data_IF_321221798798
#
_entry.id   IF_321221798798
#
_cell.length_a   1.000
_cell.length_b   1.000
_cell.length_c   1.000
_cell.angle_alpha   90.00
_cell.angle_beta   90.00
_cell.angle_gamma   90.00
#
_symmetry.space_group_name_H-M   'P 1'
#
loop_
_entity.id
_entity.type
_entity.pdbx_description
1 polymer ?
#
# COMPACT_ATOMS: atom_id res chain seq x y z
N UNK A 1 9.11 -27.22 -12.49
CA UNK A 1 8.80 -25.94 -12.31
C UNK A 1 8.48 -25.78 -10.83
N UNK A 2 9.09 -25.52 -9.97
CA UNK A 2 9.20 -25.64 -8.50
C UNK A 2 8.24 -24.50 -7.96
N UNK A 3 9.15 -23.56 -8.18
CA UNK A 3 8.78 -21.87 -7.73
C UNK A 3 7.53 -21.37 -8.86
N UNK A 4 6.33 -21.40 -8.28
CA UNK A 4 5.28 -20.59 -8.71
C UNK A 4 4.68 -20.07 -7.62
N UNK A 5 4.21 -18.32 -8.20
CA UNK A 5 3.78 -17.71 -7.23
C UNK A 5 1.87 -17.36 -6.98
N UNK A 6 1.67 -17.59 -6.27
CA UNK A 6 0.16 -17.42 -6.27
C UNK A 6 -0.12 -16.24 -5.58
N UNK A 7 -1.08 -15.39 -6.26
CA UNK A 7 -2.19 -14.45 -5.57
C UNK A 7 -3.27 -14.83 -4.86
N UNK A 8 -3.70 -15.61 -3.37
CA UNK A 8 -4.58 -15.75 -2.93
C UNK A 8 -5.17 -14.72 -2.19
N UNK A 9 -4.02 -13.72 -1.22
CA UNK A 9 -5.07 -13.18 -0.45
C UNK A 9 -5.37 -11.76 -1.18
N UNK A 10 -4.76 -11.23 -2.26
CA UNK A 10 -5.09 -9.63 -2.49
C UNK A 10 -5.40 -9.93 -4.29
N UNK A 11 -6.61 -9.28 -4.56
CA UNK A 11 -6.36 -8.71 -6.10
C UNK A 11 -5.82 -7.57 -6.32
N UNK A 12 -4.36 -7.71 -6.20
CA UNK A 12 -3.48 -6.51 -6.52
C UNK A 12 -2.43 -6.64 -7.47
N UNK A 13 -1.72 -6.19 -8.06
CA UNK A 13 -0.37 -6.13 -8.45
C UNK A 13 0.72 -6.89 -8.04
N UNK A 14 1.60 -8.11 -8.09
CA UNK A 14 2.70 -8.53 -7.29
C UNK A 14 3.37 -8.04 -6.64
N UNK A 15 3.85 -6.87 -6.85
CA UNK A 15 5.14 -5.98 -6.32
C UNK A 15 4.83 -5.30 -5.08
N UNK A 16 3.33 -5.04 -5.15
CA UNK A 16 2.28 -4.61 -3.50
C UNK A 16 1.90 -5.78 -2.62
N UNK A 17 1.87 -6.71 -2.87
CA UNK A 17 1.35 -8.30 -1.54
C UNK A 17 1.28 -7.54 -0.50
N UNK A 18 3.10 -8.08 -0.26
CA UNK A 18 3.24 -7.11 0.70
C UNK A 18 3.27 -6.05 1.11
N UNK A 19 2.89 -5.25 0.52
CA UNK A 19 2.26 -3.85 1.54
C UNK A 19 1.21 -3.86 1.79
N UNK A 20 0.04 -4.44 1.07
CA UNK A 20 -0.85 -4.50 1.08
C UNK A 20 -1.52 -4.93 2.45
N UNK A 21 -0.47 -6.13 3.04
CA UNK A 21 -0.59 -7.57 3.95
C UNK A 21 -0.28 -6.42 5.38
N UNK A 22 0.71 -5.90 5.05
CA UNK A 22 1.47 -4.70 6.20
C UNK A 22 -0.08 -3.50 6.65
N UNK A 23 -0.55 -2.68 5.73
CA UNK A 23 -1.38 -1.83 5.64
C UNK A 23 -2.58 -2.11 6.06
N UNK A 24 -3.36 -3.87 6.05
CA UNK A 24 -4.24 -4.04 7.15
C UNK A 24 -3.87 -4.49 8.54
N UNK A 25 -2.12 -4.89 8.63
CA UNK A 25 -2.07 -5.04 10.27
C UNK A 25 -2.03 -3.52 10.58
N UNK A 26 -1.51 -2.35 9.89
CA UNK A 26 -1.20 -1.18 10.52
C UNK A 26 -2.67 -1.03 10.95
N UNK A 27 -3.36 -0.91 10.08
CA UNK A 27 -4.65 -0.63 9.97
C UNK A 27 -5.50 -1.14 11.23
N UNK A 28 -5.09 -2.10 11.74
CA UNK A 28 -5.63 -3.06 12.78
C UNK A 28 -5.21 -2.47 13.98
N UNK A 29 -3.86 -1.96 14.01
CA UNK A 29 -2.82 -1.22 15.04
C UNK A 29 -3.50 -0.05 15.47
N UNK A 30 -4.00 1.25 14.25
CA UNK A 30 -4.53 2.29 14.55
C UNK A 30 -5.31 2.10 15.27
N UNK A 31 -6.55 1.23 14.99
CA UNK A 31 -7.86 1.11 15.72
C UNK A 31 -7.63 0.33 17.19
N UNK A 32 -6.56 -0.33 17.55
CA UNK A 32 -6.06 -0.69 18.91
C UNK A 32 -5.86 0.56 19.57
N UNK A 33 -4.81 1.31 18.99
CA UNK A 33 -4.34 2.90 19.62
C UNK A 33 -5.65 3.79 19.58
N UNK A 34 -6.82 3.63 19.02
CA UNK A 34 -7.46 4.51 19.14
C UNK A 34 -7.57 5.54 18.44
N UNK A 35 -6.22 5.12 17.20
CA UNK A 35 -5.64 6.59 15.96
C UNK A 35 -6.70 6.19 14.78
N UNK A 36 -6.76 7.29 14.05
CA UNK A 36 -7.23 7.26 12.86
C UNK A 36 -6.25 7.76 11.56
N UNK A 37 -6.29 7.35 10.25
CA UNK A 37 -5.79 7.87 8.95
C UNK A 37 -5.29 9.11 9.15
N UNK A 38 -6.30 9.92 9.73
CA UNK A 38 -6.14 11.29 9.80
C UNK A 38 -5.28 11.78 10.81
N UNK A 39 -4.59 10.84 11.60
CA UNK A 39 -4.05 11.38 12.61
C UNK A 39 -2.35 11.08 12.16
N UNK A 40 -2.24 10.32 10.71
CA UNK A 40 -0.84 9.99 10.33
C UNK A 40 -0.17 11.12 9.52
N UNK A 41 1.15 11.29 10.14
CA UNK A 41 1.54 12.72 9.49
C UNK A 41 2.80 12.01 7.74
N UNK A 42 3.16 11.26 7.80
CA UNK A 42 3.68 10.77 7.31
C UNK A 42 3.93 8.85 6.95
N UNK A 43 3.74 8.48 5.59
CA UNK A 43 3.87 6.91 5.47
C UNK A 43 5.37 7.10 4.69
N UNK A 44 6.43 6.23 4.75
CA UNK A 44 7.44 6.01 3.99
C UNK A 44 7.06 4.51 3.54
N UNK A 45 6.69 4.03 2.07
CA UNK A 45 7.15 2.57 1.62
C UNK A 45 8.63 1.98 1.22
N UNK A 46 9.48 1.62 1.97
CA UNK A 46 10.64 1.24 1.38
C UNK A 46 10.56 -0.29 0.50
N UNK A 47 10.60 0.05 -0.87
CA UNK A 47 10.27 -1.32 -1.82
C UNK A 47 11.38 -1.44 -2.38
N UNK A 48 11.49 -2.40 -3.07
CA UNK A 48 11.98 -3.08 -4.12
C UNK A 48 12.12 -2.20 -5.51
N UNK A 49 13.38 -2.42 -6.76
CA UNK A 49 13.25 -1.77 -7.85
C UNK A 49 12.21 -1.58 -8.69
N UNK A 50 11.64 -3.15 -8.69
CA UNK A 50 10.72 -3.30 -9.92
C UNK A 50 9.22 -2.83 -9.29
N UNK A 51 8.87 -2.73 -8.25
CA UNK A 51 7.82 -2.26 -7.58
C UNK A 51 7.87 -0.23 -7.94
N UNK A 52 9.40 -0.12 -8.10
CA UNK A 52 9.48 1.73 -8.45
C UNK A 52 8.69 1.68 -9.58
N UNK A 53 9.58 0.73 -10.20
CA UNK A 53 9.52 1.00 -11.74
C UNK A 53 8.02 0.25 -12.33
N UNK A 54 7.11 -0.44 -11.66
CA UNK A 54 5.84 -0.55 -12.57
C UNK A 54 4.48 0.24 -11.73
N UNK A 55 5.05 0.07 -10.77
CA UNK A 55 3.70 0.83 -9.80
C UNK A 55 3.73 1.75 -9.02
N UNK A 56 4.72 2.65 -8.95
CA UNK A 56 4.94 3.83 -8.10
C UNK A 56 4.46 4.78 -9.30
N UNK A 57 3.07 5.51 -8.77
CA UNK A 57 2.37 5.89 -9.72
C UNK A 57 1.79 7.64 -8.95
N UNK A 58 1.66 8.68 -9.55
CA UNK A 58 1.85 9.93 -9.04
C UNK A 58 0.61 10.72 -9.88
N UNK A 59 0.07 11.44 -9.03
CA UNK A 59 -0.96 12.16 -9.50
C UNK A 59 -2.42 11.72 -10.05
N UNK A 60 -3.42 12.02 -10.81
CA UNK A 60 -4.91 10.94 -10.55
C UNK A 60 -4.76 9.62 -11.10
N UNK A 61 -5.84 8.87 -10.87
CA UNK A 61 -5.90 8.12 -11.44
C UNK A 61 -7.49 7.28 -11.91
N UNK A 62 -7.78 7.54 -13.32
CA UNK A 62 -8.91 8.04 -13.93
C UNK A 62 -9.74 6.48 -14.24
N UNK A 63 -8.94 5.14 -14.09
CA UNK A 63 -10.06 3.82 -13.80
C UNK A 63 -9.00 3.19 -13.38
N UNK A 64 -10.22 1.22 -12.98
CA UNK A 64 -9.28 0.64 -12.32
C UNK A 64 -8.16 -0.25 -12.20
N UNK A 65 -7.92 -0.08 -13.52
CA UNK A 65 -6.70 -0.29 -13.72
C UNK A 65 -5.30 0.50 -13.78
N UNK A 66 -5.30 2.06 -13.44
CA UNK A 66 -4.44 2.69 -12.82
C UNK A 66 -4.30 2.29 -11.22
N UNK A 67 -5.41 1.99 -10.53
CA UNK A 67 -5.60 2.07 -9.30
C UNK A 67 -4.68 0.47 -8.84
N UNK A 68 -5.05 -0.23 -9.58
CA UNK A 68 -4.58 -1.76 -9.74
C UNK A 68 -3.26 -1.81 -9.66
N UNK A 69 -2.41 -0.57 -10.36
CA UNK A 69 -1.14 -0.27 -10.50
C UNK A 69 -0.42 1.06 -9.99
N UNK A 70 -1.29 1.30 -8.92
CA UNK A 70 -0.75 2.08 -7.70
C UNK A 70 -0.31 1.76 -6.72
N UNK A 71 0.98 1.47 -6.45
CA UNK A 71 1.02 1.17 -5.07
C UNK A 71 0.53 1.83 -3.88
N UNK A 72 0.48 3.34 -4.06
CA UNK A 72 0.45 4.24 -2.81
C UNK A 72 -1.30 3.96 -2.43
N UNK A 73 -2.01 3.96 -4.07
CA UNK A 73 -3.70 3.34 -3.78
C UNK A 73 -4.03 2.36 -3.21
N UNK A 74 -3.40 1.01 -3.80
CA UNK A 74 -3.41 -0.33 -2.94
C UNK A 74 -2.70 -0.23 -1.57
N UNK A 75 -2.24 0.16 -1.00
CA UNK A 75 -1.56 0.64 0.80
C UNK A 75 -2.37 1.74 1.23
N UNK A 76 -3.40 2.89 0.44
CA UNK A 76 -4.46 3.72 1.25
C UNK A 76 -5.14 3.05 1.51
N UNK A 77 -6.01 2.23 0.54
CA UNK A 77 -7.39 1.54 1.09
C UNK A 77 -7.01 0.54 1.96
N UNK A 78 -6.25 -0.08 1.91
CA UNK A 78 -6.26 -1.27 3.23
C UNK A 78 -5.78 -0.32 4.95
N UNK A 79 -5.08 0.52 4.74
CA UNK A 79 -4.99 1.53 5.90
C UNK A 79 -6.55 2.53 6.26
N UNK A 80 -7.21 2.35 5.43
CA UNK A 80 -8.67 3.34 5.60
C UNK A 80 -9.63 2.34 5.95
N UNK A 81 -9.78 0.76 5.42
CA UNK A 81 -11.22 -0.19 5.65
C UNK A 81 -10.64 -1.01 6.16
N UNK A 82 -9.16 -1.51 6.37
CA UNK A 82 -9.11 -3.24 6.78
C UNK A 82 -8.93 -3.96 5.45
N UNK A 83 -9.09 -3.77 4.16
CA UNK A 83 -8.97 -5.34 3.29
C UNK A 83 -8.88 -4.16 1.67
N UNK A 84 -8.97 -5.06 0.75
CA UNK A 84 -8.41 -4.48 -0.68
C UNK A 84 -9.21 -5.69 -1.23
N UNK A 85 -10.48 -5.32 -2.26
CA UNK A 85 -10.94 -6.11 -2.74
C UNK A 85 -10.98 -5.73 -4.15
N UNK A 86 -11.45 -6.85 -5.19
CA UNK A 86 -11.78 -5.91 -6.63
C UNK A 86 -12.45 -4.69 -6.91
N UNK A 87 -13.66 -4.52 -6.06
CA UNK A 87 -14.70 -3.66 -6.04
C UNK A 87 -14.07 -2.31 -5.56
N UNK A 88 -12.95 -2.33 -4.83
CA UNK A 88 -11.90 -0.75 -4.07
C UNK A 88 -11.72 -0.38 -5.23
N UNK A 89 -11.38 -1.38 -6.37
CA UNK A 89 -10.68 -0.04 -7.36
C UNK A 89 -12.08 0.82 -7.97
N UNK A 90 -13.02 0.70 -8.19
CA UNK A 90 -14.16 0.97 -8.90
C UNK A 90 -13.79 2.62 -8.23
N UNK A 91 -15.18 3.30 -9.09
CA UNK A 91 -14.89 4.95 -8.76
C UNK A 91 -15.89 5.28 -7.23
N UNK A 92 -16.48 4.23 -7.26
CA UNK A 92 -17.79 4.60 -6.02
C UNK A 92 -16.84 4.15 -4.68
N UNK A 93 -15.59 3.83 -4.48
CA UNK A 93 -14.65 3.63 -3.39
C UNK A 93 -13.38 4.74 -3.98
N UNK A 94 -12.97 5.10 -5.29
CA UNK A 94 -11.83 5.66 -5.52
C UNK A 94 -12.18 7.01 -5.05
N UNK A 95 -13.83 7.29 -4.98
CA UNK A 95 -13.83 8.93 -4.56
C UNK A 95 -14.06 9.23 -3.14
N UNK A 96 -13.45 8.44 -2.15
CA UNK A 96 -13.52 8.75 -1.17
C UNK A 96 -11.68 9.68 -0.75
N UNK A 97 -12.05 11.09 -0.46
CA UNK A 97 -10.80 12.32 -0.82
C UNK A 97 -9.58 11.66 0.32
N UNK A 98 -9.71 10.49 1.45
CA UNK A 98 -9.10 10.42 2.09
C UNK A 98 -8.57 9.35 1.52
N UNK A 99 -8.31 8.48 0.39
CA UNK A 99 -7.78 8.05 -0.63
C UNK A 99 -6.12 9.18 -1.05
N UNK A 100 -7.08 9.88 -1.59
CA UNK A 100 -5.72 10.60 -2.36
C UNK A 100 -4.51 12.18 -0.76
N UNK A 101 -5.76 11.97 0.08
CA UNK A 101 -4.65 12.74 0.90
C UNK A 101 -4.16 11.87 1.36
N UNK A 102 -4.03 10.42 1.48
CA UNK A 102 -2.93 9.62 2.04
C UNK A 102 -2.27 9.26 1.13
N UNK A 103 -2.17 9.15 -0.03
CA UNK A 103 -0.95 8.87 -1.16
C UNK A 103 -0.13 10.43 -1.87
N UNK A 104 -0.75 11.40 -1.20
CA UNK A 104 -0.17 12.59 -1.04
C UNK A 104 1.30 12.78 0.39
N UNK A 105 0.72 11.72 0.81
CA UNK A 105 2.22 11.85 2.30
C UNK A 105 2.68 10.53 2.34
N UNK A 106 2.26 9.50 1.47
CA UNK A 106 3.19 8.51 0.94
C UNK A 106 4.79 8.47 0.17
N UNK A 107 5.52 8.45 0.75
CA UNK A 107 6.74 8.43 0.24
C UNK A 107 7.41 6.97 -0.17
N UNK A 108 7.81 6.92 -1.17
CA UNK A 108 8.26 5.27 -2.16
C UNK A 108 9.67 5.90 -1.68
N UNK A 109 10.27 4.82 -1.02
CA UNK A 109 12.00 4.82 -1.02
C UNK A 109 12.54 3.23 -1.54
N UNK A 110 13.88 3.38 -2.00
CA UNK A 110 14.63 2.36 -2.52
C UNK A 110 15.44 3.06 -1.48
N UNK A 111 15.92 1.75 -0.28
CA UNK A 111 17.03 1.31 0.28
C UNK A 111 17.32 0.15 -0.30
N UNK A 112 18.11 -0.16 -0.66
CA UNK A 112 18.77 -1.67 -0.82
C UNK A 112 19.66 -2.22 0.02
N UNK A 113 20.13 -1.69 1.01
CA UNK A 113 21.26 -1.84 2.07
C UNK A 113 20.41 -2.70 3.07
N UNK A 114 19.24 -1.61 3.59
CA UNK A 114 18.38 -1.70 4.63
C UNK A 114 17.53 -3.10 4.14
N UNK A 115 17.22 -3.15 2.99
CA UNK A 115 16.18 -3.80 2.95
C UNK A 115 16.72 -5.64 2.43
N UNK A 116 18.06 -5.54 2.35
CA UNK A 116 18.52 -7.20 2.12
C UNK A 116 18.95 -7.70 4.05
N UNK A 117 18.65 -6.71 4.54
CA UNK A 117 19.16 -7.03 6.04
C UNK A 117 17.56 -7.21 6.83
N UNK A 118 16.47 -6.75 6.39
CA UNK A 118 15.26 -6.35 6.86
C UNK A 118 14.95 -7.57 6.84
N UNK A 119 14.06 -8.60 7.48
CA UNK A 119 13.15 -9.32 7.60
C UNK A 119 12.00 -9.22 6.85
N UNK A 120 11.32 -10.44 6.12
CA UNK A 120 10.38 -9.62 5.16
C UNK A 120 9.18 -9.87 5.52
N UNK A 121 9.02 -9.74 6.85
CA UNK A 121 7.27 -9.44 7.81
C UNK A 121 7.82 -8.03 8.23
N UNK A 122 9.02 -7.00 7.73
CA UNK A 122 9.15 -5.38 8.16
C UNK A 122 8.97 -4.64 7.16
N UNK A 123 8.64 -5.05 6.03
CA UNK A 123 8.99 -4.22 4.83
C UNK A 123 8.23 -2.80 4.67
N UNK A 124 7.44 -2.67 5.59
CA UNK A 124 6.76 -1.11 5.56
C UNK A 124 6.89 -0.44 6.69
N UNK A 125 7.66 0.45 7.08
CA UNK A 125 8.19 1.52 7.66
C UNK A 125 7.00 2.88 7.75
N UNK A 126 5.79 2.22 8.65
CA UNK A 126 5.06 3.37 9.12
C UNK A 126 5.14 3.98 10.41
N UNK A 127 6.43 5.50 10.43
CA UNK A 127 6.25 6.48 11.19
C UNK A 127 5.01 7.64 11.63
N UNK A 128 4.24 7.26 12.48
CA UNK A 128 3.23 8.24 12.59
C UNK A 128 4.37 8.72 14.15
N UNK A 129 4.23 10.13 13.61
CA UNK A 129 4.46 11.14 14.39
C UNK A 129 3.37 11.81 14.83
#
# INVERSE_FOLDING_TARGET
MENVLFKISFPAEFHSQTAVEAAITLHSQLLKSGKSVADIKNITIRTHEACIRIIDKKGPLDNPADRDHCIQYMVAVPLIFGRLTAADYEDKVASDERIDLLRAILAISLDQGQLEKIPVHEYVDLYMI
#
